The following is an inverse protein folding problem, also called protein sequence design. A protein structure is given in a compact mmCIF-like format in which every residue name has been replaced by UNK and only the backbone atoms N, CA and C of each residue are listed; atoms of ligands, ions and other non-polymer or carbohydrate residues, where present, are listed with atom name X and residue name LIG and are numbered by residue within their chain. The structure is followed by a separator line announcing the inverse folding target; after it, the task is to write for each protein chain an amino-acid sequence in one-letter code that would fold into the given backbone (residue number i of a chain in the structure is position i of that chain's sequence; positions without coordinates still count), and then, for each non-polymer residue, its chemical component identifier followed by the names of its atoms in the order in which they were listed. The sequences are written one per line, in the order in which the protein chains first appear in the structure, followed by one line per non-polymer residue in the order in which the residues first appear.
data_IF_955270830237
#
_entry.id   IF_955270830237
#
_cell.length_a   1.000
_cell.length_b   1.000
_cell.length_c   1.000
_cell.angle_alpha   90.00
_cell.angle_beta   90.00
_cell.angle_gamma   90.00
#
_symmetry.space_group_name_H-M   'P 1'
#
loop_
_entity.id
_entity.type
_entity.pdbx_description
1 polymer ?
#
# COMPACT_ATOMS: atom_id res chain seq x y z
N UNK A 1 -8.58 -4.23 -13.48
CA UNK A 1 -8.62 -4.40 -11.71
C UNK A 1 -7.90 -5.65 -11.84
N UNK A 2 -6.30 -5.65 -11.24
CA UNK A 2 -6.32 -7.16 -10.13
C UNK A 2 -6.35 -7.05 -9.51
N UNK A 3 -6.82 -8.22 -8.91
CA UNK A 3 -6.62 -8.90 -7.27
C UNK A 3 -5.26 -9.83 -7.07
N UNK A 4 -4.53 -9.05 -5.84
CA UNK A 4 -3.19 -10.29 -5.15
C UNK A 4 -4.14 -10.46 -3.52
N UNK A 5 -3.81 -11.34 -3.37
CA UNK A 5 -3.73 -11.73 -2.03
C UNK A 5 -2.68 -10.67 -0.85
N UNK A 6 -3.06 -10.49 0.13
CA UNK A 6 -1.77 -9.68 1.11
C UNK A 6 -0.88 -10.60 1.16
N UNK A 7 0.47 -10.99 0.38
CA UNK A 7 1.14 -11.81 0.96
C UNK A 7 2.58 -11.20 0.74
N UNK A 8 3.49 -11.99 1.24
CA UNK A 8 5.34 -12.02 0.90
C UNK A 8 5.41 -11.77 -0.74
N UNK A 9 4.74 -12.46 -1.72
CA UNK A 9 4.98 -12.74 -2.78
C UNK A 9 4.50 -11.05 -3.63
N UNK A 10 3.70 -10.43 -3.13
CA UNK A 10 3.21 -9.15 -3.32
C UNK A 10 4.80 -7.93 -2.93
N UNK A 11 5.04 -8.09 -1.41
CA UNK A 11 5.86 -7.24 -1.00
C UNK A 11 7.00 -7.18 -2.10
N UNK A 12 7.87 -8.78 -2.21
CA UNK A 12 9.22 -9.06 -2.97
C UNK A 12 9.16 -8.27 -4.63
N UNK A 13 7.51 -8.11 -5.09
CA UNK A 13 7.50 -8.03 -6.19
C UNK A 13 7.59 -6.73 -6.99
N UNK A 14 6.66 -5.68 -5.98
CA UNK A 14 6.39 -4.73 -5.85
C UNK A 14 6.96 -3.34 -5.21
N UNK A 15 7.89 -3.96 -3.78
CA UNK A 15 8.06 -3.34 -2.96
C UNK A 15 7.67 -1.94 -2.57
N UNK A 16 6.64 -2.04 -2.05
CA UNK A 16 6.14 -0.70 -1.01
C UNK A 16 7.43 0.07 -0.28
N UNK A 17 6.65 1.37 -0.81
CA UNK A 17 7.25 2.69 0.02
C UNK A 17 7.41 2.67 1.05
N UNK A 18 7.91 3.06 2.39
CA UNK A 18 7.70 3.15 3.68
C UNK A 18 6.79 4.50 3.93
N UNK A 19 6.24 4.24 4.71
CA UNK A 19 5.33 5.60 4.98
C UNK A 19 5.76 6.57 5.93
N UNK A 20 6.98 7.16 5.33
CA UNK A 20 7.49 8.14 6.71
C UNK A 20 7.12 9.29 6.97
N UNK A 21 5.45 9.55 6.50
CA UNK A 21 5.09 10.80 6.89
C UNK A 21 4.32 10.14 8.31
N UNK A 22 3.84 9.39 8.87
CA UNK A 22 3.66 8.24 10.33
C UNK A 22 4.40 8.01 11.17
N UNK A 23 5.27 7.50 10.43
CA UNK A 23 7.13 6.66 10.71
C UNK A 23 8.08 7.46 10.82
N UNK A 24 8.39 8.63 11.74
CA UNK A 24 9.56 8.68 11.20
C UNK A 24 10.78 7.87 11.63
N UNK A 25 10.66 6.98 12.68
CA UNK A 25 11.65 5.90 13.11
C UNK A 25 12.02 4.45 12.39
N UNK A 26 11.35 4.59 11.35
CA UNK A 26 11.58 3.24 10.26
C UNK A 26 12.02 4.08 9.43
N UNK A 27 12.74 2.71 8.67
CA UNK A 27 13.73 2.97 7.22
C UNK A 27 13.13 1.64 6.24
N UNK A 28 13.63 2.41 4.95
CA UNK A 28 12.81 1.16 3.79
C UNK A 28 13.32 0.03 3.87
N UNK A 29 12.61 -0.71 3.83
CA UNK A 29 12.73 -2.38 4.15
C UNK A 29 12.68 -3.08 5.81
N UNK A 30 12.40 -1.86 6.45
CA UNK A 30 12.22 -2.22 7.68
C UNK A 30 10.54 -2.62 8.14
N UNK A 31 10.29 -3.20 9.07
CA UNK A 31 8.72 -4.00 8.96
C UNK A 31 8.65 -3.79 10.87
N UNK A 32 7.13 -3.33 11.40
CA UNK A 32 6.66 -3.36 12.66
C UNK A 32 5.69 -4.06 12.98
N UNK A 33 5.85 -4.64 14.15
CA UNK A 33 4.95 -5.87 14.91
C UNK A 33 4.73 -6.85 13.80
N UNK A 34 3.57 -7.95 14.01
CA UNK A 34 3.43 -8.92 13.15
C UNK A 34 3.22 -8.68 11.98
N UNK A 35 2.88 -8.02 11.40
CA UNK A 35 2.01 -7.10 10.15
C UNK A 35 3.13 -6.99 8.82
N UNK A 36 3.50 -7.06 8.19
CA UNK A 36 4.70 -6.81 7.32
C UNK A 36 4.68 -5.42 6.35
N UNK A 37 3.19 -5.38 6.35
CA UNK A 37 2.59 -4.15 5.33
C UNK A 37 2.25 -2.65 6.50
N UNK A 38 2.29 -3.24 7.45
CA UNK A 38 1.73 -1.95 8.56
C UNK A 38 2.16 -0.66 8.44
N UNK A 39 3.86 -0.51 8.11
CA UNK A 39 4.65 0.73 8.38
C UNK A 39 4.64 1.50 6.66
N UNK A 40 4.06 0.43 5.74
CA UNK A 40 3.97 0.57 4.71
C UNK A 40 2.34 1.42 3.80
N UNK A 41 1.50 1.81 4.96
CA UNK A 41 0.41 1.57 5.08
C UNK A 41 -0.19 3.36 5.07
N UNK A 42 -0.31 3.91 4.10
CA UNK A 42 -0.96 4.89 3.79
C UNK A 42 -2.27 5.24 4.28
N UNK A 43 -3.03 6.44 4.92
CA UNK A 43 -4.14 6.69 5.24
C UNK A 43 -4.92 7.03 4.20
N UNK A 44 -6.54 6.60 4.62
CA UNK A 44 -7.23 7.22 3.17
C UNK A 44 -8.00 8.90 3.39
N UNK A 45 -6.92 9.61 4.13
CA UNK A 45 -7.43 11.00 4.70
C UNK A 45 -5.85 11.27 5.05
N UNK A 46 -5.83 12.73 4.98
CA UNK A 46 -5.27 13.84 5.46
C UNK A 46 -3.87 14.36 4.56
N UNK A 47 -2.46 14.56 4.47
CA UNK A 47 -1.37 14.10 3.91
C UNK A 47 -0.92 12.91 3.55
N UNK A 48 -1.53 11.88 3.74
CA UNK A 48 -1.28 10.63 3.36
C UNK A 48 -2.08 10.75 2.02
N UNK A 49 -3.20 10.51 1.92
CA UNK A 49 -4.02 10.52 0.76
C UNK A 49 -3.58 11.77 -0.28
N UNK A 50 -2.64 12.92 0.23
CA UNK A 50 -2.11 14.01 -0.66
C UNK A 50 -1.23 13.17 -1.44
N UNK A 51 -0.63 12.85 -0.48
CA UNK A 51 1.04 12.11 -1.32
C UNK A 51 0.52 10.99 -2.09
N UNK A 52 -0.54 9.83 -1.62
CA UNK A 52 -0.82 9.14 -2.73
C UNK A 52 -1.55 9.69 -4.01
N UNK A 53 -2.30 10.77 -4.30
CA UNK A 53 -2.48 11.25 -5.30
C UNK A 53 -1.47 11.78 -6.05
N UNK A 54 -0.32 12.51 -5.64
CA UNK A 54 0.79 12.34 -6.28
C UNK A 54 1.20 11.48 -6.93
N UNK A 55 1.00 10.18 -6.83
CA UNK A 55 1.97 9.16 -7.81
C UNK A 55 1.10 9.02 -8.61
N UNK A 56 1.88 8.44 -9.96
CA UNK A 56 0.93 7.20 -11.17
C UNK A 56 0.00 6.35 -10.89
N UNK A 57 -1.08 6.05 -10.94
CA UNK A 57 -2.14 5.05 -10.82
C UNK A 57 -1.36 3.62 -11.22
N UNK A 58 -0.08 3.54 -12.07
CA UNK A 58 0.72 2.21 -11.84
C UNK A 58 1.55 1.97 -10.70
N UNK A 59 1.73 3.05 -9.67
CA UNK A 59 2.25 2.80 -8.60
C UNK A 59 1.94 2.68 -7.34
N UNK A 60 0.36 3.03 -7.54
CA UNK A 60 -0.94 3.07 -6.58
C UNK A 60 -1.62 1.76 -6.33
N UNK A 61 -1.65 0.69 -4.80
CA UNK A 61 -2.00 -0.05 -4.78
C UNK A 61 -3.43 0.56 -3.36
N UNK A 62 -4.58 -0.11 -3.71
CA UNK A 62 -5.11 0.17 -2.49
C UNK A 62 -5.48 -1.62 -1.41
N UNK A 63 -5.38 -1.44 -0.09
CA UNK A 63 -5.43 -2.39 0.59
C UNK A 63 -6.99 -2.53 1.07
N UNK A 64 -7.97 -3.32 0.71
CA UNK A 64 -8.98 -3.70 0.88
C UNK A 64 -9.29 -4.89 1.75
N UNK A 65 -10.59 -4.26 2.65
CA UNK A 65 -10.63 -5.58 3.19
C UNK A 65 -12.57 -6.29 3.18
N UNK A 66 -12.84 -7.58 2.82
CA UNK A 66 -13.69 -8.05 2.82
C UNK A 66 -13.86 -9.43 3.18
N UNK A 67 -14.69 -10.02 4.12
CA UNK A 67 -15.43 -10.82 4.85
C UNK A 67 -13.97 -11.48 5.25
N UNK A 68 -13.59 -10.27 6.33
CA UNK A 68 -11.85 -10.87 7.30
C UNK A 68 -11.05 -11.03 6.88
N UNK A 69 -10.64 -10.64 5.00
CA UNK A 69 -9.60 -11.19 4.96
C UNK A 69 -9.33 -10.32 3.97
N UNK A 70 -8.04 -9.76 3.57
CA UNK A 70 -7.22 -8.43 3.27
C UNK A 70 -6.94 -8.61 1.71
N UNK A 71 -7.22 -7.95 0.80
CA UNK A 71 -6.83 -7.66 -0.52
C UNK A 71 -6.06 -6.48 -0.93
N UNK A 72 -5.29 -6.83 -1.84
CA UNK A 72 -4.21 -5.51 -2.45
C UNK A 72 -5.25 -5.46 -3.53
N UNK A 73 -5.68 -4.34 -4.65
CA UNK A 73 -6.41 -4.21 -5.76
C UNK A 73 -5.11 -2.58 -6.45
N UNK A 74 -4.77 -3.27 -7.71
CA UNK A 74 -4.22 -1.83 -8.48
C UNK A 74 -4.82 -1.09 -9.06
N UNK A 75 -4.18 -0.09 -8.68
CA UNK A 75 -4.97 1.91 -8.68
C UNK A 75 -5.25 2.04 -7.44
N UNK A 76 -6.16 3.15 -7.50
CA UNK A 76 -6.22 4.40 -6.69
C UNK A 76 -8.19 3.72 -6.42
N UNK A 77 -8.08 3.78 -5.33
CA UNK A 77 -9.89 3.37 -4.93
C UNK A 77 -10.12 4.11 -4.01
N UNK A 78 -11.35 4.78 -3.99
CA UNK A 78 -12.32 5.64 -2.79
C UNK A 78 -13.07 4.44 -1.78
N UNK A 79 -13.49 3.21 -2.55
CA UNK A 79 -14.62 2.13 -1.90
C UNK A 79 -14.07 0.98 -1.57
N UNK A 80 -13.87 1.18 -0.06
CA UNK A 80 -13.67 -0.32 0.49
C UNK A 80 -11.96 -0.32 0.86
N UNK A 81 -11.92 1.23 0.52
CA UNK A 81 -10.73 1.16 0.77
C UNK A 81 -10.06 1.36 2.42
N UNK A 82 -9.37 0.26 2.72
CA UNK A 82 -8.48 0.17 4.05
C UNK A 82 -7.26 1.01 4.67
N UNK A 83 -6.21 1.65 3.51
CA UNK A 83 -5.19 1.85 3.17
C UNK A 83 -4.50 1.76 2.04
N UNK A 84 -4.07 2.66 1.64
CA UNK A 84 -2.97 2.47 0.32
C UNK A 84 -1.54 2.26 0.49
N UNK A 85 -0.81 1.83 -0.41
CA UNK A 85 0.69 1.00 -0.74
C UNK A 85 1.22 1.77 -1.84
N UNK A 86 2.45 2.79 -1.64
CA UNK A 86 2.93 2.82 -2.85
C UNK A 86 3.75 2.30 -3.21
N UNK A 87 4.07 1.46 -4.81
CA UNK A 87 5.12 0.63 -5.13
C UNK A 87 6.15 1.26 -5.50
N UNK A 88 6.99 0.82 -5.21
CA UNK A 88 8.54 1.37 -6.05
C UNK A 88 8.87 0.59 -7.52
N UNK A 89 7.98 -0.55 -7.56
CA UNK A 89 8.38 -1.15 -8.81
C UNK A 89 6.52 -0.65 -9.68
N UNK A 90 6.54 -0.35 -10.66
CA UNK A 90 5.17 -0.42 -11.52
C UNK A 90 4.63 -1.41 -11.94
N UNK A 91 3.01 -1.88 -11.59
CA UNK A 91 2.92 -2.66 -12.26
C UNK A 91 2.11 -2.20 -13.81
N UNK A 92 2.84 -3.50 -14.55
CA UNK A 92 2.74 -3.65 -16.11
C UNK A 92 1.58 -4.19 -16.32
N UNK A 93 0.69 -4.01 -17.30
CA UNK A 93 -0.33 -4.48 -17.67
C UNK A 93 -0.21 -5.71 -18.89
#
# INVERSE_FOLDING_TARGET
MKYIEDSDLFYDKYKPVYNHLEHEQFTQGETAGDDVGSVMYFETYGEDLKFVKEHDDKFIWTLIEEDDKQYISQGFSLVNALNYLIASVPFKK
#
